data_IF_110088178262
#
_entry.id   IF_110088178262
#
_cell.length_a   1.000
_cell.length_b   1.000
_cell.length_c   1.000
_cell.angle_alpha   90.00
_cell.angle_beta   90.00
_cell.angle_gamma   90.00
#
_symmetry.space_group_name_H-M   'P 1'
#
loop_
_entity.id
_entity.type
_entity.pdbx_description
1 polymer ?
#
# COMPACT_ATOMS: atom_id res chain seq x y z
N UNK A 1 -15.24 -0.81 -8.00
CA UNK A 1 -13.83 -1.83 -8.05
C UNK A 1 -13.32 -1.48 -6.66
N UNK A 2 -12.74 -2.65 -6.26
CA UNK A 2 -11.78 -2.89 -5.54
C UNK A 2 -10.96 -3.12 -5.47
N UNK A 3 -9.66 -2.41 -4.85
CA UNK A 3 -8.50 -2.71 -4.99
C UNK A 3 -8.06 -3.68 -4.94
N UNK A 4 -7.23 -4.31 -5.83
CA UNK A 4 -6.87 -5.82 -5.49
C UNK A 4 -6.08 -6.36 -4.71
N UNK A 5 -4.99 -5.76 -4.03
CA UNK A 5 -4.34 -5.24 -2.52
C UNK A 5 -5.21 -5.98 -1.79
N UNK A 6 -6.40 -5.52 -1.47
CA UNK A 6 -7.10 -5.67 -0.78
C UNK A 6 -7.69 -6.73 -0.70
N UNK A 7 -8.27 -7.64 -1.57
CA UNK A 7 -8.97 -9.11 -2.04
C UNK A 7 -8.29 -9.64 -2.31
N UNK A 8 -6.54 -9.97 -2.88
CA UNK A 8 -5.88 -11.02 -2.88
C UNK A 8 -6.03 -12.00 -2.29
N UNK A 9 -5.94 -11.91 -1.13
CA UNK A 9 -5.54 -13.06 0.22
C UNK A 9 -7.10 -13.74 0.27
N UNK A 10 -8.18 -13.11 -0.18
CA UNK A 10 -9.24 -13.69 -0.07
C UNK A 10 -9.81 -13.82 -1.20
N UNK A 11 -9.01 -13.76 -2.55
CA UNK A 11 -9.47 -14.46 -3.75
C UNK A 11 -8.40 -15.72 -4.11
N UNK A 12 -7.50 -15.42 -2.94
CA UNK A 12 -6.93 -16.92 -3.44
C UNK A 12 -7.11 -18.30 -2.48
N UNK A 13 -7.50 -17.60 -1.48
CA UNK A 13 -8.34 -19.18 -0.06
C UNK A 13 -9.90 -18.65 -0.85
N UNK A 14 -10.65 -18.54 -1.95
CA UNK A 14 -11.56 -18.83 -2.34
C UNK A 14 -13.16 -18.14 -1.71
N UNK A 15 -12.53 -17.40 -0.79
CA UNK A 15 -13.67 -16.44 0.09
C UNK A 15 -14.24 -15.06 -0.72
N UNK A 16 -13.65 -14.91 -1.79
CA UNK A 16 -13.99 -14.29 -2.59
C UNK A 16 -14.11 -14.48 -4.32
N UNK A 17 -14.83 -14.07 -5.14
CA UNK A 17 -14.88 -14.50 -6.52
C UNK A 17 -15.16 -13.11 -7.36
N UNK A 18 -14.04 -13.35 -8.71
CA UNK A 18 -13.95 -12.11 -9.26
C UNK A 18 -15.04 -12.35 -10.13
N UNK A 19 -15.99 -11.53 -10.08
CA UNK A 19 -17.30 -11.11 -11.14
C UNK A 19 -16.90 -10.25 -12.42
N UNK A 20 -15.79 -9.29 -12.24
CA UNK A 20 -15.35 -8.14 -13.65
C UNK A 20 -14.46 -8.40 -13.07
N UNK A 21 -13.35 -8.01 -14.02
CA UNK A 21 -12.08 -7.79 -14.27
C UNK A 21 -12.23 -6.13 -15.01
N UNK A 22 -11.56 -5.11 -14.16
CA UNK A 22 -10.97 -3.49 -14.57
C UNK A 22 -10.32 -3.98 -16.32
N UNK A 23 -10.66 -3.45 -17.44
CA UNK A 23 -9.49 -3.42 -17.89
C UNK A 23 -8.47 -2.26 -17.55
N UNK A 24 -8.44 -1.08 -16.91
CA UNK A 24 -7.74 -0.24 -16.20
C UNK A 24 -7.43 -0.44 -14.70
N UNK A 25 -6.72 -0.62 -13.91
CA UNK A 25 -6.48 -0.63 -12.47
C UNK A 25 -6.97 0.69 -11.99
N UNK A 26 -7.74 0.40 -11.02
CA UNK A 26 -7.73 1.71 -9.99
C UNK A 26 -6.62 2.62 -9.81
N UNK A 27 -6.47 4.12 -10.05
CA UNK A 27 -4.72 4.54 -9.98
C UNK A 27 -4.66 4.69 -8.32
N UNK A 28 -3.99 4.24 -7.39
CA UNK A 28 -3.90 4.36 -5.93
C UNK A 28 -2.45 5.04 -5.99
N UNK A 29 -2.50 6.11 -5.01
CA UNK A 29 -2.00 7.13 -5.08
C UNK A 29 -1.88 6.96 -3.49
N UNK A 30 -0.42 6.26 -2.90
CA UNK A 30 -0.07 6.59 -1.30
C UNK A 30 0.57 7.87 -0.73
N UNK A 31 0.59 8.17 0.14
CA UNK A 31 1.51 8.87 0.52
C UNK A 31 1.85 8.80 2.06
N UNK A 32 3.42 8.95 1.92
CA UNK A 32 4.41 9.29 3.56
C UNK A 32 4.18 10.13 3.84
N UNK A 33 3.62 10.88 4.96
CA UNK A 33 3.53 11.60 5.67
C UNK A 33 4.31 11.87 7.03
N UNK A 34 4.95 13.05 7.35
CA UNK A 34 5.84 13.35 8.66
C UNK A 34 5.20 14.17 9.24
N UNK A 35 4.70 14.86 10.08
CA UNK A 35 4.91 15.83 11.25
C UNK A 35 5.85 16.51 11.77
N UNK A 36 6.08 17.84 11.74
CA UNK A 36 7.09 18.77 11.41
C UNK A 36 7.51 18.70 13.02
N UNK A 37 8.65 18.10 13.06
CA UNK A 37 9.65 17.73 14.45
C UNK A 37 9.39 16.32 14.54
N UNK A 38 9.07 15.48 14.24
CA UNK A 38 9.00 14.33 14.30
C UNK A 38 10.38 13.33 14.11
N UNK A 39 11.07 14.80 13.10
CA UNK A 39 12.44 13.98 12.63
C UNK A 39 13.73 14.27 14.26
N UNK A 40 13.13 15.18 14.99
CA UNK A 40 14.41 14.67 16.28
C UNK A 40 14.05 13.54 16.94
N UNK A 41 13.17 12.31 16.47
CA UNK A 41 13.09 10.87 16.91
C UNK A 41 13.84 9.77 15.52
N UNK A 42 14.92 9.53 15.95
CA UNK A 42 16.14 8.40 14.53
C UNK A 42 15.42 7.52 14.51
N UNK A 43 13.70 7.31 15.57
CA UNK A 43 13.40 5.87 14.97
C UNK A 43 12.17 6.36 13.97
N UNK A 44 11.82 7.27 13.92
CA UNK A 44 10.96 8.14 12.59
C UNK A 44 11.41 8.11 11.61
N UNK A 45 12.85 8.79 11.49
CA UNK A 45 13.82 8.27 10.27
C UNK A 45 14.14 7.14 9.46
N UNK A 46 14.48 6.15 10.38
CA UNK A 46 14.61 4.96 10.31
C UNK A 46 13.19 3.75 9.22
N UNK A 47 12.22 4.06 10.26
CA UNK A 47 11.13 4.14 10.01
C UNK A 47 10.13 4.60 8.31
N UNK A 48 10.85 5.82 7.74
CA UNK A 48 10.66 6.47 7.10
C UNK A 48 11.41 5.94 5.48
N UNK A 49 12.83 5.66 5.82
CA UNK A 49 13.83 4.85 5.19
C UNK A 49 13.53 3.48 4.56
N UNK A 50 12.62 3.11 5.74
CA UNK A 50 12.61 1.75 5.11
C UNK A 50 11.04 1.62 4.32
N UNK A 51 10.27 2.44 4.71
CA UNK A 51 8.81 2.64 3.57
C UNK A 51 9.14 3.21 2.59
N UNK A 52 10.00 4.10 2.19
CA UNK A 52 10.99 4.46 0.90
C UNK A 52 11.28 3.40 0.35
N UNK A 53 11.57 2.55 0.54
CA UNK A 53 12.65 1.63 0.18
C UNK A 53 11.89 0.65 -0.25
N UNK A 54 11.03 -0.40 0.47
CA UNK A 54 9.81 -0.67 0.36
C UNK A 54 9.10 -0.58 -1.24
N UNK A 55 8.84 0.80 -0.95
CA UNK A 55 7.89 1.64 -1.78
C UNK A 55 8.36 1.51 -3.58
N UNK A 56 9.88 1.30 -3.70
CA UNK A 56 10.15 0.93 -5.14
C UNK A 56 9.44 -0.31 -5.52
N UNK A 57 8.90 -1.28 -4.60
CA UNK A 57 8.70 -2.73 -5.11
C UNK A 57 7.23 -2.67 -4.83
N UNK A 58 6.09 -1.77 -4.72
CA UNK A 58 5.12 -1.15 -4.79
C UNK A 58 3.90 -1.60 -6.15
#
# INVERSE_FOLDING_TARGET
>A
MLPRSLCQDYLDDGRLTLLHEAEEAPLNTLFLVQRPGAEANPDVIRVCDVFRSAARDW
#
